data_IF_485571433016
#
_entry.id   IF_485571433016
#
_cell.length_a   1.000
_cell.length_b   1.000
_cell.length_c   1.000
_cell.angle_alpha   90.00
_cell.angle_beta   90.00
_cell.angle_gamma   90.00
#
_symmetry.space_group_name_H-M   'P 1'
#
loop_
_entity.id
_entity.type
_entity.pdbx_description
1 polymer ?
#
# COMPACT_ATOMS: atom_id res chain seq x y z
N UNK A 1 -19.72 37.58 -13.29
CA UNK A 1 -19.13 36.54 -12.43
C UNK A 1 -19.18 35.02 -13.23
N UNK A 2 -17.86 34.54 -14.12
CA UNK A 2 -17.39 33.40 -14.55
C UNK A 2 -17.35 32.51 -13.42
N UNK A 3 -18.34 31.25 -13.57
CA UNK A 3 -17.95 30.08 -12.43
C UNK A 3 -16.72 29.87 -13.40
N UNK A 4 -15.82 29.85 -12.49
CA UNK A 4 -14.40 29.06 -12.98
C UNK A 4 -14.46 27.46 -12.56
N UNK A 5 -14.89 26.63 -13.44
CA UNK A 5 -14.74 25.16 -13.13
C UNK A 5 -13.51 24.78 -12.51
N UNK A 6 -13.37 24.55 -10.89
CA UNK A 6 -12.27 23.54 -10.87
C UNK A 6 -12.19 22.40 -11.04
N UNK A 7 -11.10 22.24 -12.25
CA UNK A 7 -11.14 20.90 -12.67
C UNK A 7 -10.54 19.91 -11.67
N UNK A 8 -11.55 19.00 -10.60
CA UNK A 8 -11.32 17.92 -9.85
C UNK A 8 -10.30 17.33 -10.31
N UNK A 9 -8.95 17.33 -10.78
CA UNK A 9 -7.69 16.25 -11.15
C UNK A 9 -7.74 15.37 -9.60
N UNK A 10 -7.79 14.09 -9.65
CA UNK A 10 -7.33 12.81 -8.89
C UNK A 10 -5.62 12.63 -8.87
N UNK A 11 -5.27 13.32 -9.65
CA UNK A 11 -3.32 13.70 -9.80
C UNK A 11 -3.08 13.72 -8.57
N UNK A 12 -1.83 12.73 -7.96
CA UNK A 12 -0.82 13.06 -7.36
C UNK A 12 0.12 14.31 -7.28
N UNK A 13 0.13 14.93 -5.74
CA UNK A 13 0.87 16.13 -5.31
C UNK A 13 2.05 15.56 -4.44
N UNK A 14 3.19 15.90 -5.03
CA UNK A 14 4.26 15.88 -4.51
C UNK A 14 4.72 17.18 -2.97
N UNK A 15 3.60 18.13 -3.14
CA UNK A 15 3.43 19.19 -2.29
C UNK A 15 2.65 18.00 -0.80
N UNK A 16 2.05 17.14 -1.40
CA UNK A 16 1.53 16.38 -0.09
C UNK A 16 2.29 15.26 0.61
N UNK A 17 2.68 15.69 1.96
CA UNK A 17 3.32 14.51 2.56
C UNK A 17 2.34 13.60 2.88
N UNK A 18 1.96 12.36 1.76
CA UNK A 18 1.13 11.56 1.69
C UNK A 18 0.77 10.78 2.96
N UNK A 19 2.24 10.42 3.61
CA UNK A 19 2.63 9.39 4.08
C UNK A 19 2.15 9.86 5.77
N UNK A 20 2.82 11.18 6.10
CA UNK A 20 2.23 11.75 6.97
C UNK A 20 0.69 11.87 7.56
N UNK A 21 0.24 12.68 5.94
CA UNK A 21 -1.89 11.97 6.03
C UNK A 21 -2.25 10.85 6.40
N UNK A 22 -1.63 9.79 5.70
CA UNK A 22 -2.20 8.35 5.97
C UNK A 22 -1.86 7.80 6.96
N UNK A 23 -0.91 7.99 7.74
CA UNK A 23 -0.61 7.79 9.59
C UNK A 23 -1.77 8.42 10.40
N UNK A 24 -1.60 9.83 10.00
CA UNK A 24 -2.70 10.69 11.26
C UNK A 24 -4.05 10.12 10.76
N UNK A 25 -4.07 9.54 9.49
CA UNK A 25 -5.72 9.53 9.93
C UNK A 25 -5.89 7.94 10.34
N UNK A 26 -4.39 7.19 10.61
CA UNK A 26 -4.65 5.64 11.03
C UNK A 26 -4.70 5.70 12.26
N UNK A 27 -4.29 6.76 12.91
CA UNK A 27 -3.92 7.01 14.17
C UNK A 27 -5.12 7.47 14.75
N UNK A 28 -6.02 8.30 14.06
CA UNK A 28 -7.28 8.61 14.40
C UNK A 28 -9.07 7.68 14.48
N UNK A 29 -8.87 6.78 12.97
CA UNK A 29 -9.50 6.02 12.94
C UNK A 29 -8.79 4.76 12.46
N UNK A 30 -8.42 3.58 13.81
CA UNK A 30 -8.00 2.46 13.31
C UNK A 30 -8.21 1.95 12.59
N UNK A 31 -7.74 1.13 11.39
CA UNK A 31 -8.20 0.31 10.50
C UNK A 31 -7.75 -0.82 10.55
N UNK A 32 -8.66 -1.58 10.50
CA UNK A 32 -8.18 -3.34 10.54
C UNK A 32 -7.06 -3.88 9.60
N UNK A 33 -7.30 -3.28 8.08
CA UNK A 33 -6.29 -2.91 7.29
C UNK A 33 -6.50 -1.11 6.26
N UNK A 34 -5.09 -0.94 6.34
CA UNK A 34 -5.23 0.44 5.89
C UNK A 34 -4.19 0.32 4.22
N UNK A 35 -4.20 0.96 3.44
CA UNK A 35 -3.70 0.69 2.00
C UNK A 35 -3.33 2.41 1.97
N UNK A 36 -1.78 3.08 1.63
CA UNK A 36 -1.55 3.97 1.03
C UNK A 36 -0.54 3.61 -0.29
N UNK A 37 -1.19 4.04 -1.63
CA UNK A 37 -0.16 3.76 -2.46
C UNK A 37 -0.72 4.80 -4.11
N UNK A 38 0.19 4.33 -4.83
CA UNK A 38 -0.15 5.61 -6.29
C UNK A 38 0.19 4.78 -7.14
N UNK A 39 -0.90 4.64 -7.97
CA UNK A 39 -1.03 3.68 -9.06
C UNK A 39 -0.09 4.39 -10.51
N UNK A 40 0.59 3.37 -10.70
CA UNK A 40 1.37 3.93 -12.53
C UNK A 40 0.99 3.28 -13.27
N UNK A 41 1.53 3.61 -14.95
CA UNK A 41 1.23 2.93 -15.42
C UNK A 41 1.70 1.17 -15.63
N UNK A 42 2.51 1.02 -15.28
CA UNK A 42 2.59 -0.81 -15.33
C UNK A 42 1.69 -1.58 -14.29
N UNK A 43 0.87 -0.68 -13.09
CA UNK A 43 -0.55 -1.50 -12.95
C UNK A 43 -1.39 -1.42 -13.29
N UNK A 44 -1.54 0.02 -14.16
CA UNK A 44 -3.04 0.73 -15.14
C UNK A 44 -3.33 -0.36 -15.64
N UNK A 45 -2.69 -1.61 -16.60
CA UNK A 45 -3.20 -2.24 -17.60
C UNK A 45 -4.60 -2.59 -17.78
N UNK A 46 -4.80 -2.85 -19.29
CA UNK A 46 -5.94 -3.32 -19.73
C UNK A 46 -6.85 -4.18 -18.72
N UNK A 47 -6.32 -4.94 -18.38
CA UNK A 47 -6.29 -6.28 -17.42
C UNK A 47 -6.62 -6.31 -16.47
N UNK A 48 -5.89 -4.90 -15.43
CA UNK A 48 -6.20 -4.91 -14.29
C UNK A 48 -6.77 -4.08 -13.86
N UNK A 49 -7.38 -2.83 -14.81
CA UNK A 49 -8.41 -1.97 -14.58
C UNK A 49 -9.64 -2.51 -13.42
N UNK A 50 -9.66 -1.66 -12.56
CA UNK A 50 -10.48 -1.71 -11.60
C UNK A 50 -10.50 -2.65 -10.84
N UNK A 51 -9.67 -3.64 -10.90
CA UNK A 51 -9.54 -4.76 -9.45
C UNK A 51 -9.51 -4.71 -8.08
N UNK A 52 -9.78 -5.49 -7.48
CA UNK A 52 -9.77 -5.39 -5.46
C UNK A 52 -8.80 -4.65 -5.14
N UNK A 53 -7.22 -4.57 -5.70
CA UNK A 53 -6.24 -3.62 -4.84
C UNK A 53 -6.61 -2.51 -5.89
N UNK A 54 -6.59 -2.27 -6.84
CA UNK A 54 -6.73 -0.72 -7.43
C UNK A 54 -8.15 0.08 -6.52
N UNK A 55 -8.92 -0.80 -6.29
CA UNK A 55 -10.17 -0.06 -5.77
C UNK A 55 -9.69 -0.10 -4.28
N UNK A 56 -8.69 -0.67 -3.61
CA UNK A 56 -8.74 -0.52 -1.93
C UNK A 56 -9.57 -1.40 -1.06
N UNK A 57 -10.10 -2.36 -2.32
CA UNK A 57 -11.09 -3.20 -1.84
C UNK A 57 -10.36 -4.36 -0.95
N UNK A 58 -10.93 -4.68 0.93
CA UNK A 58 -10.18 -5.56 1.14
C UNK A 58 -11.68 -6.42 1.45
N UNK A 59 -12.09 -6.57 0.97
CA UNK A 59 -13.81 -7.55 0.81
C UNK A 59 -14.48 -7.25 2.24
N UNK A 60 -15.43 -8.01 2.62
CA UNK A 60 -16.60 -7.56 3.67
C UNK A 60 -15.58 -7.84 5.17
N UNK A 61 -15.80 -7.05 6.28
CA UNK A 61 -15.11 -6.79 7.48
C UNK A 61 -15.10 -8.03 8.14
N UNK A 62 -15.92 -8.66 7.90
CA UNK A 62 -15.93 -10.32 8.27
C UNK A 62 -14.93 -11.41 7.41
N UNK A 63 -14.59 -10.89 6.65
CA UNK A 63 -13.79 -11.83 6.16
C UNK A 63 -12.78 -11.23 5.07
N UNK A 64 -12.04 -10.24 5.29
CA UNK A 64 -10.86 -9.87 4.85
C UNK A 64 -10.17 -10.59 4.05
N UNK A 65 -9.51 -9.87 2.93
CA UNK A 65 -8.60 -10.17 2.13
C UNK A 65 -8.04 -9.05 1.89
N UNK A 66 -6.18 -9.95 1.98
CA UNK A 66 -5.47 -8.63 1.31
C UNK A 66 -4.85 -8.89 -0.09
N UNK A 67 -5.56 -8.41 -1.17
CA UNK A 67 -5.54 -8.39 -2.39
C UNK A 67 -3.89 -8.68 -3.01
N UNK A 68 -3.41 -7.36 -2.41
CA UNK A 68 -1.73 -7.58 -2.96
C UNK A 68 -1.42 -6.24 -1.53
N UNK A 69 0.07 -5.79 -1.79
CA UNK A 69 0.52 -5.01 -0.69
C UNK A 69 0.28 -3.41 -1.46
N UNK A 70 0.08 -2.31 -1.14
CA UNK A 70 0.41 -0.89 -1.53
C UNK A 70 1.73 -0.62 -1.20
N UNK A 71 2.21 0.94 -1.30
CA UNK A 71 3.29 1.62 -1.10
C UNK A 71 3.45 1.23 0.42
N UNK A 72 2.47 1.84 1.36
CA UNK A 72 2.15 1.77 2.34
C UNK A 72 1.11 0.84 3.03
N UNK A 73 1.57 0.01 4.22
CA UNK A 73 0.02 -1.32 4.55
C UNK A 73 0.50 -0.85 6.13
N UNK A 74 -0.84 -0.66 6.23
CA UNK A 74 -1.64 -0.55 7.90
C UNK A 74 -2.15 -2.36 8.27
N UNK A 75 -1.41 -2.91 8.74
CA UNK A 75 -2.13 -4.13 9.30
C UNK A 75 -2.56 -4.08 10.72
N UNK A 76 -3.87 -4.16 11.14
CA UNK A 76 -4.17 -3.91 12.23
C UNK A 76 -4.51 -4.84 13.19
N UNK A 77 -4.61 -4.63 14.35
CA UNK A 77 -4.83 -5.66 15.46
C UNK A 77 -4.99 -7.21 15.23
N UNK A 78 -5.86 -7.26 14.51
CA UNK A 78 -6.58 -8.89 13.71
C UNK A 78 -5.50 -8.65 13.00
N UNK A 79 -4.87 -8.71 12.41
CA UNK A 79 -3.54 -8.94 11.82
C UNK A 79 -2.19 -8.83 11.96
N UNK A 80 -2.05 -8.46 13.21
CA UNK A 80 -0.25 -8.00 14.04
C UNK A 80 0.14 -9.00 14.22
N UNK A 81 -0.69 -10.68 14.11
CA UNK A 81 0.56 -12.00 14.13
C UNK A 81 0.70 -12.01 13.38
N UNK A 82 0.61 -11.73 12.15
CA UNK A 82 1.00 -11.74 10.88
C UNK A 82 1.99 -10.72 10.03
N UNK A 83 2.50 -10.05 11.20
CA UNK A 83 3.55 -8.98 11.09
C UNK A 83 4.64 -9.66 11.85
N UNK A 84 5.23 -10.30 11.26
CA UNK A 84 7.15 -10.56 11.79
C UNK A 84 7.91 -9.17 11.54
N UNK A 85 8.09 -8.61 12.69
CA UNK A 85 8.62 -7.31 13.07
C UNK A 85 9.91 -7.39 12.84
N UNK A 86 10.63 -8.16 13.36
CA UNK A 86 12.40 -8.36 13.92
C UNK A 86 12.75 -8.51 12.44
N UNK A 87 12.03 -9.56 11.51
CA UNK A 87 12.23 -10.36 10.25
C UNK A 87 11.96 -8.87 9.02
N UNK A 88 10.89 -8.53 9.11
CA UNK A 88 11.05 -7.18 8.29
C UNK A 88 11.91 -6.02 8.46
N UNK A 89 12.01 -5.50 9.55
CA UNK A 89 13.17 -4.59 10.10
C UNK A 89 14.40 -5.39 9.66
N UNK A 90 15.07 -6.18 10.08
CA UNK A 90 16.16 -6.87 9.63
C UNK A 90 16.34 -6.93 7.98
N UNK A 91 15.50 -6.96 6.98
CA UNK A 91 15.48 -7.08 5.90
C UNK A 91 15.27 -5.63 5.05
N UNK A 92 15.10 -4.54 6.18
CA UNK A 92 15.82 -3.17 5.59
C UNK A 92 14.31 -2.58 5.69
N UNK A 93 12.82 -2.65 5.90
CA UNK A 93 11.84 -2.82 5.42
C UNK A 93 11.23 -1.52 6.56
N UNK A 94 11.22 -0.09 5.75
CA UNK A 94 10.47 0.82 7.09
C UNK A 94 9.14 -0.22 7.41
N UNK A 95 9.47 0.19 9.39
CA UNK A 95 8.22 -1.17 10.07
C UNK A 95 7.72 -0.27 11.13
N UNK A 96 6.85 0.37 11.51
CA UNK A 96 6.75 0.61 12.97
C UNK A 96 5.11 0.55 13.46
N UNK A 97 5.09 0.48 15.26
CA UNK A 97 4.23 0.15 15.42
C UNK A 97 2.92 1.53 15.31
N UNK A 98 2.00 1.18 15.00
CA UNK A 98 0.89 2.14 15.01
C UNK A 98 -0.51 1.01 15.47
N UNK A 99 -0.95 2.15 16.99
CA UNK A 99 -1.94 1.24 17.39
C UNK A 99 -1.63 0.33 18.02
N UNK A 100 -2.54 -0.90 18.29
CA UNK A 100 -2.21 -2.36 18.32
C UNK A 100 -1.63 -3.28 17.10
N UNK A 101 -1.35 -2.64 15.68
CA UNK A 101 -1.43 -2.93 14.71
C UNK A 101 0.06 -2.70 14.52
N UNK A 102 0.48 -2.90 13.26
CA UNK A 102 1.92 -2.29 12.40
C UNK A 102 1.82 -1.01 11.40
N UNK A 103 2.77 -0.21 10.76
CA UNK A 103 2.53 0.61 9.91
C UNK A 103 4.18 -0.40 8.61
N UNK A 104 3.91 -1.31 7.80
CA UNK A 104 4.73 -1.05 6.43
C UNK A 104 4.69 -0.34 5.77
N UNK A 105 6.13 -0.17 5.12
CA UNK A 105 6.41 0.52 3.66
C UNK A 105 7.16 -0.46 2.83
N UNK A 106 6.98 -0.10 1.84
CA UNK A 106 8.13 -1.43 0.84
C UNK A 106 9.01 -0.18 0.35
N UNK A 107 9.19 0.69 0.39
CA UNK A 107 10.24 2.14 0.08
C UNK A 107 10.42 3.14 0.90
N UNK A 108 11.30 3.73 1.33
CA UNK A 108 11.01 4.95 2.08
C UNK A 108 10.45 6.15 1.22
N UNK A 109 10.04 5.99 0.16
CA UNK A 109 10.01 7.20 -0.59
C UNK A 109 8.70 7.04 -1.36
N UNK A 110 7.17 7.07 -1.71
CA UNK A 110 6.74 6.72 -2.08
C UNK A 110 6.51 6.78 -4.01
N UNK A 111 7.21 7.90 -3.98
CA UNK A 111 7.69 8.62 -5.42
C UNK A 111 7.98 6.99 -6.54
N UNK A 112 8.56 5.79 -5.37
CA UNK A 112 9.58 5.04 -6.40
C UNK A 112 8.61 4.67 -6.92
N UNK A 113 7.27 4.22 -6.86
CA UNK A 113 6.05 3.96 -7.54
C UNK A 113 6.18 4.33 -8.80
N UNK A 114 6.16 5.32 -8.96
CA UNK A 114 5.90 6.20 -10.28
C UNK A 114 8.42 6.57 -11.03
N UNK A 115 8.97 6.33 -10.13
CA UNK A 115 10.09 7.50 -10.99
C UNK A 115 11.34 6.21 -11.07
N UNK A 116 11.24 4.89 -10.22
CA UNK A 116 11.62 3.50 -10.31
C UNK A 116 11.10 2.50 -10.30
N UNK A 117 9.83 1.94 -10.89
CA UNK A 117 9.06 0.81 -10.71
C UNK A 117 9.83 -0.21 -10.43
N UNK A 118 10.90 -0.74 -11.26
CA UNK A 118 11.72 -1.87 -11.10
C UNK A 118 12.17 -2.27 -9.21
N UNK A 119 12.82 -1.27 -9.08
CA UNK A 119 12.63 -1.24 -7.71
C UNK A 119 11.95 -1.29 -6.59
N UNK A 120 10.90 -0.25 -6.93
CA UNK A 120 9.61 -0.43 -5.95
C UNK A 120 9.08 -2.05 -5.80
N UNK A 121 8.99 -2.84 -6.72
CA UNK A 121 8.39 -3.76 -7.75
C UNK A 121 9.11 -5.15 -7.21
N UNK A 122 10.54 -5.24 -6.98
CA UNK A 122 11.59 -5.89 -6.65
C UNK A 122 11.57 -6.19 -4.72
N UNK A 123 10.97 -4.72 -4.68
CA UNK A 123 11.01 -4.33 -3.17
C UNK A 123 9.60 -4.73 -2.41
N UNK A 124 8.88 -5.04 -2.88
CA UNK A 124 7.55 -5.09 -2.72
C UNK A 124 7.34 -6.71 -2.79
N UNK A 125 8.02 -7.67 -3.62
CA UNK A 125 8.47 -8.94 -3.69
C UNK A 125 8.74 -9.56 -2.67
N UNK A 126 10.22 -8.75 -2.48
CA UNK A 126 10.96 -9.32 -1.02
C UNK A 126 10.21 -8.89 0.12
N UNK A 127 9.62 -7.67 0.05
CA UNK A 127 8.36 -7.56 1.47
C UNK A 127 7.74 -8.94 1.90
N UNK A 128 6.47 -9.05 0.36
CA UNK A 128 5.37 -10.20 0.37
C UNK A 128 6.00 -11.65 0.83
N UNK A 129 7.29 -12.30 0.83
CA UNK A 129 7.94 -13.07 0.72
C UNK A 129 8.21 -13.72 2.37
N UNK A 130 8.17 -12.47 3.26
CA UNK A 130 8.15 -12.48 4.28
C UNK A 130 6.95 -13.01 5.45
N UNK A 131 5.95 -12.65 4.78
CA UNK A 131 4.50 -13.26 5.47
C UNK A 131 4.79 -14.70 5.30
N UNK A 132 3.69 -14.91 5.93
CA UNK A 132 3.09 -16.91 5.28
C UNK A 132 2.75 -16.42 3.58
N UNK A 133 2.57 -17.87 3.24
CA UNK A 133 2.21 -17.89 2.08
C UNK A 133 0.73 -18.16 1.93
N UNK A 134 -0.09 -17.87 0.73
CA UNK A 134 -1.29 -17.80 0.65
C UNK A 134 -1.79 -16.50 1.22
N UNK A 135 -0.52 -15.46 1.51
CA UNK A 135 -1.44 -13.81 2.99
C UNK A 135 -2.01 -13.00 1.66
N UNK A 136 -1.65 -12.72 0.85
CA UNK A 136 -1.81 -12.00 -0.59
C UNK A 136 -2.43 -12.70 -1.96
N UNK A 137 -3.70 -12.31 -2.22
CA UNK A 137 -4.32 -13.38 -2.88
C UNK A 137 -3.53 -13.35 -4.45
N UNK A 138 -2.51 -11.67 -4.71
CA UNK A 138 -1.92 -11.48 -6.34
C UNK A 138 -0.54 -12.13 -5.79
N UNK A 139 -0.14 -13.03 -6.08
CA UNK A 139 1.78 -13.95 -6.11
C UNK A 139 2.73 -13.28 -6.82
N UNK A 140 1.54 -12.59 -8.35
CA UNK A 140 2.62 -12.06 -9.48
C UNK A 140 3.04 -10.60 -9.13
N UNK A 141 4.13 -10.46 -9.83
CA UNK A 141 4.65 -8.99 -9.34
C UNK A 141 4.25 -8.83 -11.00
N UNK A 142 3.80 -7.11 -11.13
CA UNK A 142 4.22 -6.73 -12.90
C UNK A 142 5.73 -6.00 -12.91
N UNK A 143 6.05 -6.02 -14.01
CA UNK A 143 7.49 -5.80 -14.28
C UNK A 143 6.68 -4.81 -14.94
N UNK A 144 8.45 -3.44 -15.15
CA UNK A 144 8.33 -2.30 -15.59
C UNK A 144 8.07 -2.20 -17.14
N UNK A 145 7.77 -3.33 -17.65
CA UNK A 145 7.84 -3.50 -19.07
C UNK A 145 6.94 -2.14 -19.91
#
# INVERSE_FOLDING_TARGET
KSFSEFPLRSAISERVDWYSLFKAWSEVFPPQLGMLHLFSNPELGPDTKNNSFQIGSFRAALNPVVPDMGWAMVYGDEFAEEVDVERIAASGFPIEKLNNGYLVRVTENIQDVASDFSLFSQRRAELKSLFRADFFFNENEPSAD
#
